data_IF_794937886328
#
_entry.id   IF_794937886328
#
_cell.length_a   1.000
_cell.length_b   1.000
_cell.length_c   1.000
_cell.angle_alpha   90.00
_cell.angle_beta   90.00
_cell.angle_gamma   90.00
#
_symmetry.space_group_name_H-M   'P 1'
#
loop_
_entity.id
_entity.type
_entity.pdbx_description
1 polymer ?
#
# COMPACT_ATOMS: atom_id res chain seq x y z
N UNK A 1 19.81 0.32 5.23
CA UNK A 1 18.37 1.04 5.52
C UNK A 1 17.20 0.89 6.53
N UNK A 2 16.85 1.59 7.47
CA UNK A 2 15.86 1.19 8.36
C UNK A 2 14.18 1.09 7.26
N UNK A 3 13.62 -0.29 7.82
CA UNK A 3 12.34 0.46 7.00
C UNK A 3 11.35 1.78 7.21
N UNK A 4 10.74 2.08 6.03
CA UNK A 4 9.90 3.11 5.71
C UNK A 4 8.95 3.04 7.28
N UNK A 5 8.71 4.10 7.87
CA UNK A 5 7.78 4.45 9.10
C UNK A 5 6.68 5.50 8.37
N UNK A 6 5.50 5.71 9.16
CA UNK A 6 4.40 6.66 9.24
C UNK A 6 5.60 8.17 8.86
N UNK A 7 6.39 8.22 9.66
CA UNK A 7 7.04 9.50 9.61
C UNK A 7 8.64 9.80 8.93
N UNK A 8 8.77 8.61 7.72
CA UNK A 8 9.33 8.71 6.90
C UNK A 8 9.22 9.71 5.33
N UNK A 9 7.96 10.08 5.69
CA UNK A 9 7.45 10.71 4.64
C UNK A 9 5.87 11.66 4.96
N UNK A 10 5.49 12.45 4.26
CA UNK A 10 4.50 13.15 4.85
C UNK A 10 3.47 12.23 4.54
N UNK A 11 2.26 12.29 5.42
CA UNK A 11 1.26 11.34 5.58
C UNK A 11 -0.04 12.43 5.96
N UNK A 12 -1.19 11.85 5.48
CA UNK A 12 -2.25 12.39 6.07
C UNK A 12 -3.08 10.92 6.77
N UNK A 13 -4.04 11.38 7.75
CA UNK A 13 -4.87 10.57 8.42
C UNK A 13 -5.38 9.27 7.11
N UNK A 14 -5.21 8.04 7.03
CA UNK A 14 -6.38 7.57 6.41
C UNK A 14 -8.10 7.73 6.50
N UNK A 15 -8.70 8.30 5.37
CA UNK A 15 -9.84 8.60 5.46
C UNK A 15 -11.05 7.92 5.71
N UNK A 16 -11.92 8.09 6.30
CA UNK A 16 -13.35 7.18 6.81
C UNK A 16 -13.91 6.92 5.62
N UNK A 17 -14.12 7.16 4.58
CA UNK A 17 -14.61 6.97 3.70
C UNK A 17 -14.17 5.63 2.60
N UNK A 18 -14.11 4.54 3.09
CA UNK A 18 -13.26 3.29 2.33
C UNK A 18 -14.30 2.24 1.98
N UNK A 19 -13.72 1.90 0.35
CA UNK A 19 -14.57 0.54 0.30
C UNK A 19 -13.60 -0.55 0.23
N UNK A 20 -13.99 -1.90 0.98
CA UNK A 20 -13.12 -2.96 1.09
C UNK A 20 -13.14 -3.69 -0.29
N UNK A 21 -11.86 -4.54 -0.34
CA UNK A 21 -11.84 -5.51 -1.71
C UNK A 21 -10.81 -6.58 -1.16
N UNK A 22 -11.46 -7.60 -1.96
CA UNK A 22 -10.64 -9.14 -1.51
C UNK A 22 -9.37 -8.78 -2.43
N UNK A 23 -8.11 -9.38 -2.42
CA UNK A 23 -6.51 -9.43 -3.65
C UNK A 23 -6.36 -10.67 -3.02
N UNK A 24 -6.93 -11.84 -3.45
CA UNK A 24 -5.95 -13.16 -2.84
C UNK A 24 -4.82 -13.37 -3.22
N UNK A 25 -3.47 -12.38 -2.47
CA UNK A 25 -2.20 -12.59 -3.26
C UNK A 25 -1.53 -13.56 -2.39
N UNK A 26 -0.80 -13.89 -2.63
CA UNK A 26 0.34 -15.10 -1.86
C UNK A 26 1.90 -14.72 -2.22
N UNK A 27 2.68 -14.05 -0.91
CA UNK A 27 4.07 -13.99 -1.81
C UNK A 27 5.11 -15.17 -0.75
N UNK A 28 6.12 -15.31 -1.09
CA UNK A 28 6.93 -15.63 -0.59
C UNK A 28 7.74 -15.23 0.55
N UNK A 29 7.75 -15.40 1.52
CA UNK A 29 8.65 -14.75 3.05
C UNK A 29 9.60 -14.04 2.44
N UNK A 30 11.01 -14.11 1.77
CA UNK A 30 11.47 -12.98 0.89
C UNK A 30 10.69 -11.70 0.75
N UNK A 31 9.76 -12.09 0.02
CA UNK A 31 8.96 -10.68 -0.51
C UNK A 31 8.29 -9.97 0.42
N UNK A 32 7.50 -11.10 1.01
CA UNK A 32 6.89 -10.20 2.12
C UNK A 32 7.83 -9.74 3.08
N UNK A 33 9.10 -10.06 3.29
CA UNK A 33 10.18 -9.29 4.07
C UNK A 33 10.72 -7.73 3.42
N UNK A 34 10.54 -7.59 1.80
CA UNK A 34 10.86 -6.88 0.65
C UNK A 34 9.34 -5.85 1.33
N UNK A 35 8.15 -5.64 1.24
CA UNK A 35 6.85 -5.34 1.35
C UNK A 35 6.92 -4.65 3.04
N UNK A 36 7.36 -5.76 3.66
CA UNK A 36 7.85 -5.01 5.34
C UNK A 36 8.21 -3.66 5.03
N UNK A 37 9.51 -3.81 3.95
CA UNK A 37 10.41 -2.70 4.57
C UNK A 37 9.92 -1.15 3.96
N UNK A 38 8.60 -1.36 3.32
CA UNK A 38 8.34 -0.29 2.14
C UNK A 38 9.31 0.40 1.43
N UNK A 39 8.37 1.45 1.41
CA UNK A 39 9.09 2.36 -0.32
C UNK A 39 8.95 3.65 -0.21
N UNK A 40 10.33 4.23 0.20
CA UNK A 40 10.61 6.30 0.19
C UNK A 40 10.68 6.29 -0.87
N UNK A 41 9.88 7.54 -1.24
CA UNK A 41 9.80 8.77 -2.81
C UNK A 41 11.07 8.72 -3.17
N UNK A 42 12.10 8.55 -4.24
CA UNK A 42 13.52 8.93 -4.28
C UNK A 42 13.03 10.55 -5.23
N UNK A 43 12.47 10.73 -6.22
CA UNK A 43 12.27 11.81 -7.10
C UNK A 43 10.64 12.64 -7.10
N UNK A 44 10.14 13.20 -8.16
CA UNK A 44 9.05 13.52 -8.04
C UNK A 44 8.23 13.38 -9.12
N UNK A 45 8.62 11.88 -9.66
CA UNK A 45 7.95 11.28 -10.38
C UNK A 45 7.46 9.74 -9.95
N UNK A 46 8.66 9.82 -8.56
CA UNK A 46 7.78 8.64 -7.64
C UNK A 46 6.71 9.31 -6.86
N UNK A 47 5.37 9.07 -7.28
CA UNK A 47 4.19 9.12 -6.48
C UNK A 47 3.64 8.31 -5.30
N UNK A 48 4.38 7.69 -4.65
CA UNK A 48 3.75 6.72 -3.91
C UNK A 48 5.04 6.99 -2.83
N UNK A 49 4.23 6.88 -1.45
CA UNK A 49 5.26 6.56 -0.54
C UNK A 49 4.32 5.23 0.49
N UNK A 50 4.95 4.01 0.42
CA UNK A 50 4.45 2.68 1.05
C UNK A 50 4.88 2.71 2.36
N UNK A 51 4.63 2.33 3.39
CA UNK A 51 5.02 1.65 4.73
C UNK A 51 3.97 0.56 5.28
N UNK A 52 4.80 -0.48 6.11
CA UNK A 52 4.33 -1.13 6.92
C UNK A 52 3.69 -0.97 8.44
N UNK A 53 2.59 -0.84 8.85
CA UNK A 53 2.29 -0.91 10.50
C UNK A 53 1.27 -1.79 10.63
N UNK A 54 1.19 -2.31 12.00
CA UNK A 54 0.20 -3.09 12.70
C UNK A 54 -0.16 -4.19 11.66
N UNK A 55 0.58 -4.83 10.90
CA UNK A 55 0.19 -5.73 10.20
C UNK A 55 -0.59 -4.83 8.50
N UNK A 56 -0.25 -3.81 8.45
CA UNK A 56 -0.66 -3.30 7.68
C UNK A 56 0.21 -2.56 6.33
N UNK A 57 0.12 -2.85 5.38
CA UNK A 57 0.83 -1.43 4.27
C UNK A 57 0.22 -0.44 4.00
N UNK A 58 0.40 0.40 3.79
CA UNK A 58 -0.21 2.15 3.95
C UNK A 58 0.23 2.55 2.41
N UNK A 59 -0.37 3.03 1.37
CA UNK A 59 -0.28 3.97 0.27
C UNK A 59 -0.56 4.80 0.16
N UNK A 60 0.46 5.58 0.18
CA UNK A 60 0.66 7.14 0.33
C UNK A 60 0.53 7.87 -0.97
N UNK A 61 0.04 8.84 -1.67
CA UNK A 61 0.67 9.73 -2.26
C UNK A 61 1.38 10.38 -1.94
N UNK A 62 2.72 10.45 -2.41
CA UNK A 62 3.43 11.48 -2.16
C UNK A 62 3.90 12.46 -1.91
N UNK A 63 2.80 13.34 -2.92
CA UNK A 63 3.13 14.64 -3.12
C UNK A 63 1.80 15.81 -1.76
N UNK A 64 0.42 14.84 -1.86
CA UNK A 64 -0.34 15.36 -1.12
C UNK A 64 0.25 14.13 0.16
N UNK A 65 -0.08 13.25 0.65
CA UNK A 65 0.34 12.30 1.80
C UNK A 65 -1.22 12.35 2.08
N UNK A 66 -1.84 11.78 1.02
CA UNK A 66 -3.25 11.09 0.92
C UNK A 66 -3.21 9.72 0.64
N UNK A 67 -3.73 9.08 1.98
CA UNK A 67 -3.89 8.08 2.21
C UNK A 67 -4.97 6.97 1.01
N UNK A 68 -4.04 6.11 0.32
CA UNK A 68 -5.66 6.09 -0.84
C UNK A 68 -5.59 4.44 -0.68
N UNK A 69 -4.94 3.55 -0.06
CA UNK A 69 -4.68 1.78 -0.28
C UNK A 69 -4.49 1.53 1.27
N UNK A 70 -5.18 0.63 1.77
CA UNK A 70 -4.46 0.15 2.99
C UNK A 70 -4.77 -1.81 2.65
N UNK A 71 -3.64 -2.52 2.69
CA UNK A 71 -3.51 -4.07 2.47
C UNK A 71 -3.20 -4.50 3.79
N UNK A 72 -3.96 -5.50 4.16
CA UNK A 72 -3.85 -6.22 5.60
C UNK A 72 -2.68 -7.19 4.91
N UNK A 73 -1.78 -7.81 5.60
CA UNK A 73 -0.76 -8.83 5.53
C UNK A 73 -1.11 -9.59 6.72
N UNK A 74 -1.30 -11.52 6.55
CA UNK A 74 -0.73 -12.64 6.96
C UNK A 74 0.37 -13.41 6.81
N UNK A 75 0.76 -13.77 7.89
CA UNK A 75 1.63 -15.16 7.99
C UNK A 75 1.21 -16.19 7.92
N UNK A 76 1.50 -17.16 6.72
CA UNK A 76 1.08 -18.57 6.27
C UNK A 76 2.12 -19.56 6.38
N UNK A 77 2.07 -20.58 6.54
CA UNK A 77 2.46 -21.64 6.48
C UNK A 77 3.82 -21.71 4.73
N UNK A 78 2.73 -20.99 4.15
CA UNK A 78 3.43 -21.02 2.52
C UNK A 78 3.86 -19.60 1.98
N UNK A 79 4.10 -18.79 3.08
CA UNK A 79 4.71 -17.22 2.66
C UNK A 79 3.71 -15.97 3.30
N UNK A 80 3.73 -14.93 3.01
CA UNK A 80 2.68 -13.90 3.51
C UNK A 80 1.35 -13.51 2.29
N UNK A 81 0.06 -13.50 3.00
CA UNK A 81 -0.75 -13.54 2.49
C UNK A 81 -1.74 -11.85 2.42
N UNK A 82 -1.96 -11.43 1.23
CA UNK A 82 -2.88 -10.54 1.30
C UNK A 82 -4.35 -11.27 2.07
N UNK A 83 -4.90 -10.69 3.36
CA UNK A 83 -5.98 -10.99 4.04
C UNK A 83 -7.20 -9.90 3.59
N UNK A 84 -7.12 -9.09 3.45
CA UNK A 84 -7.67 -7.71 3.72
C UNK A 84 -7.34 -6.53 2.51
N UNK A 85 -8.07 -5.81 1.49
CA UNK A 85 -7.76 -4.89 1.12
C UNK A 85 -9.25 -3.43 0.75
N UNK A 86 -8.21 -2.25 1.39
CA UNK A 86 -9.46 -1.09 1.56
C UNK A 86 -8.89 -0.23 0.29
N UNK A 87 -9.71 0.42 -0.10
CA UNK A 87 -9.28 1.85 -1.43
C UNK A 87 -9.94 3.24 -0.82
N UNK A 88 -9.37 4.33 -0.85
CA UNK A 88 -10.07 5.30 -0.23
C UNK A 88 -11.40 5.56 -1.42
N UNK A 89 -12.13 5.96 -0.93
CA UNK A 89 -13.23 6.87 -1.43
C UNK A 89 -13.66 8.05 -1.34
N UNK A 90 -12.58 9.11 -0.77
CA UNK A 90 -12.25 10.62 -0.11
C UNK A 90 -11.86 11.06 -1.72
N UNK A 91 -12.86 11.94 -2.52
CA UNK A 91 -13.25 12.34 -3.56
C UNK A 91 -12.21 13.73 -3.53
N UNK A 92 -11.99 14.30 -2.77
CA UNK A 92 -11.42 14.90 -2.64
C UNK A 92 -9.79 14.92 -2.87
N UNK A 93 -9.06 13.98 -2.44
CA UNK A 93 -7.87 13.03 -2.67
C UNK A 93 -7.51 12.08 -3.62
N UNK A 94 -8.61 11.51 -4.11
CA UNK A 94 -8.68 10.52 -5.07
C UNK A 94 -9.94 9.94 -5.62
N UNK A 95 -9.74 10.30 -7.02
CA UNK A 95 -10.69 10.15 -8.02
C UNK A 95 -10.76 8.77 -8.40
N UNK A 96 -11.56 8.21 -7.78
CA UNK A 96 -11.19 6.51 -7.98
C UNK A 96 -11.85 5.88 -9.60
N UNK A 97 -11.19 5.14 -10.16
CA UNK A 97 -11.60 4.99 -11.79
C UNK A 97 -12.54 3.76 -11.52
N UNK A 98 -13.04 2.94 -10.40
CA UNK A 98 -13.47 1.75 -10.19
C UNK A 98 -12.64 1.26 -9.42
N UNK A 99 -13.40 0.32 -8.80
CA UNK A 99 -12.44 -1.31 -7.61
C UNK A 99 -11.40 -1.95 -8.48
N UNK A 100 -11.69 -2.76 -9.89
CA UNK A 100 -11.33 -3.60 -10.50
C UNK A 100 -10.05 -2.51 -11.02
N UNK A 101 -10.18 -1.39 -11.39
CA UNK A 101 -9.05 -0.55 -11.62
C UNK A 101 -7.60 -0.35 -10.59
N UNK A 102 -8.65 0.11 -9.16
CA UNK A 102 -7.72 0.18 -7.76
C UNK A 102 -6.86 -0.92 -7.71
N UNK A 103 -7.85 -2.61 -8.01
CA UNK A 103 -6.79 -3.81 -7.48
C UNK A 103 -5.61 -3.69 -8.51
N UNK A 104 -6.03 -3.31 -9.91
CA UNK A 104 -4.79 -3.15 -10.59
C UNK A 104 -3.72 -2.41 -10.50
N UNK A 105 -3.90 -1.55 -9.62
CA UNK A 105 -2.96 -0.05 -8.91
C UNK A 105 -2.62 -0.48 -8.31
N UNK A 106 -2.77 -1.33 -7.52
CA UNK A 106 -2.16 -2.00 -5.99
C UNK A 106 -1.26 -2.88 -6.51
N UNK A 107 -2.04 -3.70 -7.06
CA UNK A 107 -0.98 -4.56 -7.42
C UNK A 107 0.46 -4.23 -8.42
N UNK A 108 0.03 -3.46 -9.66
CA UNK A 108 1.27 -2.70 -10.06
C UNK A 108 2.17 -2.11 -8.93
N UNK A 109 1.82 -1.46 -7.98
CA UNK A 109 2.19 -0.93 -6.85
C UNK A 109 3.24 -2.02 -5.98
N UNK A 110 2.59 -3.04 -5.90
CA UNK A 110 3.36 -4.14 -5.17
C UNK A 110 4.50 -4.78 -5.62
N UNK A 111 4.47 -4.85 -7.14
CA UNK A 111 5.58 -5.25 -8.39
C UNK A 111 6.23 -4.18 -8.51
N UNK A 112 6.26 -3.16 -8.45
CA UNK A 112 6.94 -2.18 -9.30
C UNK A 112 7.64 -0.89 -8.13
N UNK A 113 7.16 -1.37 -6.73
CA UNK A 113 7.92 -0.53 -5.79
C UNK A 113 8.71 -1.42 -4.52
N UNK A 114 8.07 -2.47 -4.49
CA UNK A 114 8.11 -3.29 -2.87
C UNK A 114 9.14 -4.70 -3.72
N UNK A 115 8.76 -4.94 -4.69
CA UNK A 115 9.23 -5.85 -5.44
C UNK A 115 10.05 -5.78 -6.45
N UNK A 116 10.60 -5.14 -6.50
CA UNK A 116 11.62 -4.42 -7.54
C UNK A 116 12.75 -4.21 -7.66
#
# INVERSE_FOLDING_TARGET
MAPADRNSWKTLPCPYERERFELPLLFLDAEGERMRKGHIPQDMDDKWFIFFENGWLYFHRSRTGACIYGLRLDGSPHGVRVIEGWVSRDREHYNSPGIEQDKKMVQQLIGSRLLA
#
